data_IF_233405467735
#
_entry.id   IF_233405467735
#
_cell.length_a   1.000
_cell.length_b   1.000
_cell.length_c   1.000
_cell.angle_alpha   90.00
_cell.angle_beta   90.00
_cell.angle_gamma   90.00
#
_symmetry.space_group_name_H-M   'P 1'
#
loop_
_entity.id
_entity.type
_entity.pdbx_description
1 polymer ?
#
# COMPACT_ATOMS: atom_id res chain seq x y z
N UNK A 1 -45.73 -12.92 -27.24
CA UNK A 1 -44.24 -12.74 -27.26
C UNK A 1 -43.93 -11.44 -25.82
N UNK A 2 -44.59 -10.27 -25.71
CA UNK A 2 -44.06 -9.54 -24.33
C UNK A 2 -43.83 -9.55 -23.40
N UNK A 3 -44.93 -10.78 -22.90
CA UNK A 3 -45.33 -11.30 -21.40
C UNK A 3 -43.94 -11.76 -21.13
N UNK A 4 -43.70 -12.27 -22.05
CA UNK A 4 -41.87 -13.19 -21.65
C UNK A 4 -41.10 -12.66 -21.47
N UNK A 5 -41.09 -11.17 -21.97
CA UNK A 5 -39.98 -10.35 -21.84
C UNK A 5 -39.99 -9.29 -20.55
N UNK A 6 -41.32 -9.16 -20.29
CA UNK A 6 -41.49 -8.53 -18.90
C UNK A 6 -41.62 -9.54 -17.84
N UNK A 7 -41.70 -10.41 -18.24
CA UNK A 7 -41.56 -11.58 -17.02
C UNK A 7 -39.89 -11.68 -16.55
N UNK A 8 -39.24 -11.95 -17.65
CA UNK A 8 -37.75 -11.51 -17.58
C UNK A 8 -37.40 -10.86 -17.09
N UNK A 9 -37.71 -9.26 -17.57
CA UNK A 9 -36.62 -8.13 -16.90
C UNK A 9 -37.13 -8.35 -15.21
N UNK A 10 -38.50 -8.49 -14.81
CA UNK A 10 -38.55 -8.27 -12.97
C UNK A 10 -38.39 -9.52 -12.96
N UNK A 11 -38.11 -10.67 -13.27
CA UNK A 11 -37.03 -11.86 -12.67
C UNK A 11 -35.47 -11.38 -12.39
N UNK A 12 -34.72 -10.66 -13.40
CA UNK A 12 -33.82 -10.24 -13.52
C UNK A 12 -33.65 -8.78 -12.44
N UNK A 13 -34.55 -7.72 -12.41
CA UNK A 13 -34.54 -7.06 -11.37
C UNK A 13 -34.64 -7.60 -9.99
N UNK A 14 -35.32 -8.32 -9.64
CA UNK A 14 -35.31 -9.19 -8.67
C UNK A 14 -34.12 -10.26 -8.05
N UNK A 15 -33.50 -10.73 -9.24
CA UNK A 15 -32.27 -11.63 -8.99
C UNK A 15 -31.10 -10.53 -8.72
N UNK A 16 -31.41 -9.43 -9.51
CA UNK A 16 -30.16 -8.33 -9.42
C UNK A 16 -30.26 -7.46 -7.75
N UNK A 17 -31.39 -7.46 -7.66
CA UNK A 17 -31.81 -6.77 -5.55
C UNK A 17 -31.50 -7.77 -5.04
N UNK A 18 -31.76 -9.07 -4.79
CA UNK A 18 -31.09 -10.00 -4.40
C UNK A 18 -29.91 -10.39 -4.16
N UNK A 19 -28.94 -10.16 -5.32
CA UNK A 19 -27.18 -9.76 -5.27
C UNK A 19 -26.89 -8.50 -4.86
N UNK A 20 -27.24 -7.79 -4.90
CA UNK A 20 -26.98 -6.18 -4.49
C UNK A 20 -27.04 -5.82 -2.81
N UNK A 21 -27.90 -6.49 -1.98
CA UNK A 21 -27.66 -6.51 -0.43
C UNK A 21 -26.89 -7.24 0.01
N UNK A 22 -25.59 -7.96 -0.91
CA UNK A 22 -24.37 -7.90 -0.19
C UNK A 22 -23.73 -6.57 0.01
N UNK A 23 -23.41 -6.01 -0.86
CA UNK A 23 -23.35 -4.46 -0.85
C UNK A 23 -22.96 -3.85 0.88
N UNK A 24 -24.09 -3.70 1.35
CA UNK A 24 -24.60 -3.35 2.78
C UNK A 24 -23.93 -4.19 4.07
N UNK A 25 -24.22 -5.47 3.83
CA UNK A 25 -23.36 -6.20 5.17
C UNK A 25 -21.86 -5.49 5.26
N UNK A 26 -21.15 -4.95 4.07
CA UNK A 26 -19.82 -4.63 4.00
C UNK A 26 -19.02 -3.64 4.99
N UNK A 27 -20.66 -2.33 5.15
CA UNK A 27 -20.09 -1.47 5.53
C UNK A 27 -20.00 -1.85 7.62
N UNK A 28 -21.25 -2.61 7.89
CA UNK A 28 -21.29 -3.11 9.40
C UNK A 28 -20.15 -3.78 9.47
N UNK A 29 -19.50 -4.48 8.65
CA UNK A 29 -18.25 -5.11 8.93
C UNK A 29 -16.96 -3.99 9.44
N UNK A 30 -17.06 -3.44 8.73
CA UNK A 30 -16.13 -2.19 9.04
C UNK A 30 -15.91 -2.13 10.46
N UNK A 31 -17.34 -1.42 10.89
CA UNK A 31 -17.87 -0.67 11.83
C UNK A 31 -17.35 -1.54 13.27
N UNK A 32 -17.17 -2.63 12.87
CA UNK A 32 -17.08 -3.93 14.24
C UNK A 32 -16.04 -3.52 14.49
N UNK A 33 -14.85 -3.70 13.19
CA UNK A 33 -13.97 -3.86 12.91
C UNK A 33 -13.46 -2.81 13.79
N UNK A 34 -13.29 -1.94 13.40
CA UNK A 34 -13.02 -0.67 13.94
C UNK A 34 -12.93 -0.53 15.51
N UNK A 35 -14.35 -0.80 16.11
CA UNK A 35 -14.79 -1.04 17.26
C UNK A 35 -13.63 -1.89 18.14
N UNK A 36 -13.48 -3.13 17.49
CA UNK A 36 -12.61 -4.06 17.98
C UNK A 36 -11.15 -3.53 18.22
N UNK A 37 -10.54 -2.67 16.96
CA UNK A 37 -9.08 -2.39 16.84
C UNK A 37 -9.20 -1.26 18.05
N UNK A 38 -10.18 0.17 18.36
CA UNK A 38 -10.18 0.53 19.56
C UNK A 38 -10.01 -0.07 20.80
N UNK A 39 -10.46 -0.96 21.04
CA UNK A 39 -10.35 -2.03 22.49
C UNK A 39 -9.43 -2.28 22.42
N UNK A 40 -8.28 -2.29 21.61
CA UNK A 40 -6.77 -3.00 21.62
C UNK A 40 -5.78 -1.89 22.05
N UNK A 41 -6.09 -0.51 21.43
CA UNK A 41 -5.75 0.46 21.81
C UNK A 41 -5.75 0.55 22.98
N UNK A 42 -7.06 0.83 23.55
CA UNK A 42 -6.90 1.37 24.77
C UNK A 42 -6.18 0.13 25.82
N UNK A 43 -6.33 -1.52 25.40
CA UNK A 43 -5.30 -2.14 26.37
C UNK A 43 -4.05 -2.03 26.39
N UNK A 44 -3.41 -2.01 25.33
CA UNK A 44 -1.82 -1.56 24.96
C UNK A 44 -1.56 -0.72 25.52
N UNK A 45 -2.71 0.75 25.91
CA UNK A 45 -2.43 1.86 26.49
C UNK A 45 -2.26 1.74 28.02
N UNK A 46 -3.43 0.65 28.81
CA UNK A 46 -2.86 0.57 29.85
C UNK A 46 -1.55 -0.04 30.50
N UNK A 47 -1.35 -1.05 29.28
CA UNK A 47 -0.05 -1.89 29.42
C UNK A 47 1.11 -1.00 29.21
N UNK A 48 1.32 -0.35 28.65
CA UNK A 48 2.32 0.56 28.17
C UNK A 48 2.24 1.74 29.77
N UNK A 49 1.48 2.05 30.25
CA UNK A 49 1.37 3.13 31.13
C UNK A 49 1.26 2.36 32.81
N UNK A 50 1.52 0.72 32.63
CA UNK A 50 1.81 0.08 33.83
C UNK A 50 3.25 -0.24 33.56
N UNK A 51 3.39 -0.37 32.30
CA UNK A 51 4.93 -1.28 31.78
C UNK A 51 6.01 -0.10 31.78
N UNK A 52 6.40 1.33 32.37
CA UNK A 52 7.39 1.43 32.44
C UNK A 52 8.68 1.29 32.64
N UNK A 53 8.57 -0.22 32.74
CA UNK A 53 10.05 -0.76 32.91
C UNK A 53 11.02 -0.93 31.61
N UNK A 54 11.14 -0.38 30.87
CA UNK A 54 12.38 -0.90 30.19
C UNK A 54 13.40 -2.34 30.46
N UNK A 55 13.33 -3.26 29.92
CA UNK A 55 13.77 -4.11 30.66
C UNK A 55 15.50 -4.14 30.95
N UNK A 56 15.60 -3.72 31.69
CA UNK A 56 17.28 -3.69 32.17
C UNK A 56 17.95 -4.18 31.23
N UNK A 57 17.84 -4.78 30.43
CA UNK A 57 18.43 -5.90 29.10
C UNK A 57 18.69 -4.68 28.08
N UNK A 58 17.77 -3.77 27.88
CA UNK A 58 18.10 -3.06 27.12
C UNK A 58 18.67 -1.93 27.45
N UNK A 59 19.24 -1.42 28.21
CA UNK A 59 19.65 -0.25 29.02
C UNK A 59 21.72 -0.69 28.42
N UNK A 60 21.57 -2.15 28.38
CA UNK A 60 22.97 -2.39 28.96
C UNK A 60 23.64 -3.03 27.15
N UNK A 61 22.50 -2.49 25.77
CA UNK A 61 22.72 -2.67 24.44
C UNK A 61 23.74 -1.27 24.25
N UNK A 62 25.07 -1.68 23.73
CA UNK A 62 26.11 -0.85 23.76
C UNK A 62 25.80 -0.23 22.18
N UNK A 63 25.09 1.22 22.01
CA UNK A 63 24.73 2.18 20.90
C UNK A 63 25.95 1.95 20.66
N UNK A 64 26.33 1.96 19.04
CA UNK A 64 27.66 2.74 18.68
C UNK A 64 26.94 4.10 18.79
N UNK A 65 27.54 5.11 19.29
CA UNK A 65 27.31 6.10 19.74
C UNK A 65 27.86 6.91 18.47
N UNK A 66 28.66 6.74 17.43
CA UNK A 66 28.79 7.09 15.85
C UNK A 66 28.66 6.33 14.85
N UNK A 67 28.18 6.80 13.81
CA UNK A 67 27.73 6.26 12.51
C UNK A 67 28.73 6.11 11.96
N UNK A 68 29.97 6.31 12.08
CA UNK A 68 31.26 5.38 11.46
C UNK A 68 31.88 4.55 11.60
N UNK A 69 30.74 3.98 13.05
CA UNK A 69 31.77 2.42 13.75
C UNK A 69 30.61 1.28 12.97
N UNK A 70 29.68 1.81 12.37
CA UNK A 70 29.17 0.62 11.67
C UNK A 70 29.60 -0.30 10.50
N UNK A 71 29.90 -1.62 11.18
CA UNK A 71 30.26 -2.43 9.64
C UNK A 71 29.55 -2.19 7.91
N UNK A 72 30.67 -1.96 7.36
CA UNK A 72 29.95 -1.97 5.43
C UNK A 72 28.76 -3.12 5.19
N UNK A 73 28.99 -3.81 5.98
CA UNK A 73 27.79 -4.71 5.47
C UNK A 73 26.27 -4.42 6.19
N UNK A 74 26.24 -3.23 7.03
CA UNK A 74 24.86 -2.79 7.29
C UNK A 74 24.46 -1.56 6.57
N UNK A 75 26.06 -1.15 6.41
CA UNK A 75 25.55 0.45 5.47
C UNK A 75 24.90 -0.22 3.93
N UNK A 76 25.43 -1.07 3.39
CA UNK A 76 24.82 -2.02 1.84
C UNK A 76 23.49 -2.32 2.42
N UNK A 77 23.06 -2.96 3.46
CA UNK A 77 21.47 -2.98 3.61
C UNK A 77 20.85 -1.91 3.77
N UNK A 78 21.19 -0.96 4.68
CA UNK A 78 20.48 0.43 4.55
C UNK A 78 20.32 1.22 3.45
N UNK A 79 21.42 1.02 2.27
CA UNK A 79 20.86 1.22 0.90
C UNK A 79 19.70 0.62 0.77
N UNK A 80 19.38 -0.77 1.01
CA UNK A 80 18.36 -1.21 0.16
C UNK A 80 17.63 -1.24 1.09
N UNK A 81 17.25 -0.73 2.56
CA UNK A 81 16.01 -0.62 3.27
C UNK A 81 16.26 1.20 3.82
N UNK A 82 16.64 1.87 2.78
CA UNK A 82 16.09 2.97 2.97
C UNK A 82 14.84 3.33 2.11
N UNK A 83 13.47 3.18 2.50
CA UNK A 83 12.37 4.14 1.94
C UNK A 83 12.01 2.92 0.59
N UNK A 84 10.78 2.35 0.52
CA UNK A 84 9.94 1.93 -0.20
C UNK A 84 9.36 3.37 -0.68
N UNK A 85 9.86 4.38 -1.66
CA UNK A 85 9.20 5.24 -1.71
C UNK A 85 8.05 5.23 -2.14
N UNK A 86 6.80 6.14 -1.32
CA UNK A 86 5.41 5.87 -2.37
C UNK A 86 5.51 7.02 -3.29
N UNK A 87 5.20 5.75 -4.76
CA UNK A 87 5.19 5.92 -6.13
C UNK A 87 4.32 6.84 -6.56
N UNK A 88 2.72 6.80 -5.30
CA UNK A 88 1.75 6.96 -5.73
C UNK A 88 1.89 8.76 -5.42
N UNK A 89 2.90 9.03 -5.30
CA UNK A 89 3.16 10.82 -5.45
C UNK A 89 3.53 11.28 -6.58
N UNK A 90 3.48 9.87 -7.87
CA UNK A 90 4.06 10.58 -9.08
C UNK A 90 2.13 10.67 -10.11
N UNK A 91 2.06 11.75 -10.11
CA UNK A 91 0.89 11.73 -11.54
C UNK A 91 0.55 11.15 -12.48
N UNK A 92 -0.31 10.03 -11.87
CA UNK A 92 -0.60 8.46 -12.95
C UNK A 92 -0.21 7.36 -12.67
N UNK A 93 0.58 7.20 -11.44
CA UNK A 93 0.92 6.29 -10.63
C UNK A 93 -0.09 5.87 -9.09
N UNK A 94 -1.34 4.93 -9.80
CA UNK A 94 -2.00 4.80 -8.51
C UNK A 94 -1.47 3.62 -7.71
N UNK A 95 -2.28 3.06 -6.46
CA UNK A 95 -2.15 1.57 -5.81
C UNK A 95 -1.48 0.79 -6.67
N UNK A 96 -2.34 0.36 -7.55
CA UNK A 96 -2.12 -0.75 -8.27
C UNK A 96 -0.60 -0.86 -9.33
N UNK A 97 -0.69 0.22 -10.17
CA UNK A 97 0.76 0.56 -10.62
C UNK A 97 1.97 0.73 -9.30
N UNK A 98 2.08 1.75 -8.60
CA UNK A 98 2.89 1.47 -7.44
C UNK A 98 3.23 -0.61 -7.01
N UNK A 99 2.14 -1.37 -6.95
CA UNK A 99 2.20 -2.33 -6.42
C UNK A 99 2.99 -2.99 -7.28
N UNK A 100 2.49 -2.65 -8.75
CA UNK A 100 3.31 -3.46 -10.04
C UNK A 100 4.55 -3.26 -10.01
N UNK A 101 4.99 -1.95 -9.68
CA UNK A 101 6.57 -1.40 -9.54
C UNK A 101 7.48 -1.54 -8.86
N UNK A 102 6.85 -2.21 -7.44
CA UNK A 102 7.10 -2.57 -6.28
C UNK A 102 7.75 -4.62 -6.73
N UNK A 103 6.40 -4.74 -7.34
CA UNK A 103 7.37 -6.47 -7.44
C UNK A 103 7.91 -6.00 -8.34
N UNK A 104 8.26 -5.34 -9.55
CA UNK A 104 9.45 -5.71 -10.55
C UNK A 104 10.83 -4.67 -10.11
N UNK A 105 10.87 -4.59 -8.43
CA UNK A 105 11.87 -4.30 -7.97
C UNK A 105 11.98 -2.78 -7.58
N UNK A 106 11.19 -2.03 -8.08
CA UNK A 106 11.45 -0.42 -8.49
C UNK A 106 10.28 0.13 -7.11
N UNK A 107 11.01 0.15 -6.88
CA UNK A 107 10.78 0.75 -5.44
C UNK A 107 11.29 2.27 -4.99
N UNK A 108 11.60 2.60 -5.14
CA UNK A 108 12.44 4.60 -5.55
C UNK A 108 12.21 4.95 -6.36
N UNK A 109 11.91 6.68 -6.06
CA UNK A 109 11.93 7.98 -7.27
C UNK A 109 13.18 7.51 -8.47
N UNK A 110 14.12 7.19 -7.50
CA UNK A 110 16.00 7.32 -8.16
C UNK A 110 15.44 6.15 -9.03
N UNK A 111 14.77 5.23 -8.97
CA UNK A 111 14.92 3.71 -9.55
C UNK A 111 13.70 3.59 -10.80
N UNK A 112 12.53 4.58 -10.46
CA UNK A 112 11.61 5.13 -11.31
C UNK A 112 12.59 5.66 -12.76
N UNK A 113 13.24 7.13 -11.87
CA UNK A 113 13.84 8.08 -13.41
C UNK A 113 14.86 7.35 -13.49
N UNK A 114 15.46 5.97 -13.56
CA UNK A 114 16.61 5.19 -14.40
C UNK A 114 15.86 4.26 -15.64
N UNK A 115 14.64 4.49 -15.07
CA UNK A 115 14.09 3.26 -15.97
C UNK A 115 13.63 4.27 -17.77
N UNK A 116 13.89 3.24 -18.80
CA UNK A 116 13.17 3.70 -19.96
C UNK A 116 11.74 4.12 -20.07
N UNK A 117 10.90 4.76 -20.90
CA UNK A 117 9.98 4.85 -21.25
C UNK A 117 9.16 3.62 -21.45
N UNK A 118 10.18 3.04 -22.58
CA UNK A 118 9.30 1.60 -23.43
C UNK A 118 9.59 0.74 -21.60
N UNK A 119 10.03 0.16 -21.01
CA UNK A 119 10.40 -0.78 -19.76
C UNK A 119 8.88 0.12 -19.19
N UNK A 120 8.89 0.77 -18.50
CA UNK A 120 7.67 0.97 -18.07
C UNK A 120 6.51 0.86 -18.35
N UNK A 121 6.38 1.23 -19.78
CA UNK A 121 5.11 0.93 -20.12
C UNK A 121 5.04 -0.70 -20.05
N UNK A 122 6.34 -1.04 -20.50
CA UNK A 122 6.17 -2.81 -20.74
C UNK A 122 5.80 -3.53 -19.05
N UNK A 123 6.20 -3.18 -18.29
CA UNK A 123 5.83 -3.07 -16.72
C UNK A 123 4.12 -2.62 -16.37
N UNK A 124 4.02 -1.92 -16.32
CA UNK A 124 3.05 -1.02 -16.45
C UNK A 124 1.36 -1.47 -17.49
N UNK A 125 1.77 -2.03 -18.50
CA UNK A 125 0.97 -2.73 -19.18
C UNK A 125 -0.09 -1.09 -20.24
N UNK A 126 0.95 -0.04 -20.35
CA UNK A 126 0.25 1.16 -20.74
C UNK A 126 0.86 1.80 -21.73
N UNK A 127 0.01 2.61 -23.06
CA UNK A 127 0.52 3.38 -23.37
C UNK A 127 2.37 3.93 -23.64
N UNK A 128 2.97 4.06 -24.63
CA UNK A 128 4.17 5.32 -24.15
C UNK A 128 4.15 5.73 -23.84
N UNK A 129 3.31 6.97 -24.54
CA UNK A 129 3.23 8.36 -24.41
C UNK A 129 2.77 8.61 -22.54
N UNK A 130 2.21 7.81 -21.76
CA UNK A 130 1.48 7.76 -20.76
C UNK A 130 2.80 7.49 -19.81
N UNK A 131 3.64 6.48 -19.94
CA UNK A 131 4.62 6.46 -19.13
C UNK A 131 5.71 7.52 -19.44
N UNK A 132 5.71 8.58 -20.61
CA UNK A 132 6.70 9.43 -20.91
C UNK A 132 6.02 10.02 -19.44
N UNK A 133 4.66 10.45 -19.51
CA UNK A 133 4.14 11.93 -18.66
C UNK A 133 4.51 11.43 -17.45
N UNK A 134 4.67 10.11 -17.07
CA UNK A 134 5.02 9.90 -15.71
C UNK A 134 6.60 10.12 -15.36
N UNK A 135 7.27 9.49 -16.49
CA UNK A 135 8.86 9.95 -16.30
C UNK A 135 9.24 11.38 -16.09
N UNK A 136 8.56 12.44 -16.90
CA UNK A 136 8.60 13.42 -16.87
C UNK A 136 8.01 14.24 -15.11
N UNK A 137 6.82 13.62 -14.93
CA UNK A 137 6.47 13.97 -13.22
C UNK A 137 7.33 13.21 -12.54
N UNK A 138 7.83 12.29 -12.45
CA UNK A 138 8.69 11.27 -11.38
C UNK A 138 10.02 12.38 -11.52
N UNK A 139 10.59 13.03 -12.55
CA UNK A 139 11.70 14.12 -13.09
C UNK A 139 11.28 15.32 -11.70
N UNK A 140 9.99 15.68 -11.24
CA UNK A 140 9.89 17.11 -10.44
C UNK A 140 9.88 16.34 -9.02
N UNK A 141 10.30 15.03 -8.28
CA UNK A 141 10.36 14.60 -7.07
C UNK A 141 11.66 13.79 -6.84
#
# INVERSE_FOLDING_TARGET
MIGLLIGGLVGLLFWYWQKSTSAEDGALALLDKLAATEKRVRQLKTELAEGGTVPEALRSIPLPGRAADVPSFLAKSREEAAGDDDLTQVKGIGAVFNGRLQQAGINTFAKLKALSAEKLSDILDVRLGRAENILEEAKNH
#
